data_IF_518013462559
#
_entry.id   IF_518013462559
#
_cell.length_a   1.000
_cell.length_b   1.000
_cell.length_c   1.000
_cell.angle_alpha   90.00
_cell.angle_beta   90.00
_cell.angle_gamma   90.00
#
_symmetry.space_group_name_H-M   'P 1'
#
loop_
_entity.id
_entity.type
_entity.pdbx_description
1 polymer ?
#
# COMPACT_ATOMS: atom_id res chain seq x y z
N UNK A 1 20.87 5.90 -4.79
CA UNK A 1 21.25 6.92 -3.99
C UNK A 1 19.83 6.69 -3.36
N UNK A 2 18.85 7.41 -4.77
CA UNK A 2 17.67 8.04 -4.86
C UNK A 2 16.26 7.30 -4.05
N UNK A 3 16.06 5.66 -4.23
CA UNK A 3 15.50 4.84 -3.48
C UNK A 3 14.91 5.37 -2.33
N UNK A 4 16.35 5.34 -1.56
CA UNK A 4 16.30 5.15 0.00
C UNK A 4 15.69 6.65 0.25
N UNK A 5 15.41 7.35 -0.15
CA UNK A 5 15.05 9.24 0.56
C UNK A 5 13.50 8.68 0.11
N UNK A 6 12.57 8.58 -0.99
CA UNK A 6 11.61 8.30 -1.59
C UNK A 6 10.59 7.47 -0.53
N UNK A 7 11.39 6.05 0.54
CA UNK A 7 10.92 5.29 0.95
C UNK A 7 10.94 5.97 2.77
N UNK A 8 11.96 7.07 2.65
CA UNK A 8 12.10 7.26 4.19
C UNK A 8 10.84 8.83 4.13
N UNK A 9 10.39 9.31 3.15
CA UNK A 9 9.59 10.39 3.29
C UNK A 9 8.23 9.60 3.20
N UNK A 10 7.87 8.68 2.60
CA UNK A 10 6.62 7.87 2.97
C UNK A 10 6.81 7.11 4.53
N UNK A 11 7.32 6.52 4.56
CA UNK A 11 7.35 6.25 6.53
C UNK A 11 7.09 6.99 7.15
N UNK A 12 7.63 8.49 6.83
CA UNK A 12 7.63 9.43 7.71
C UNK A 12 6.24 9.86 7.30
N UNK A 13 5.34 9.90 6.53
CA UNK A 13 4.31 10.42 6.47
C UNK A 13 3.26 9.09 6.57
N UNK A 14 3.86 8.22 6.65
CA UNK A 14 2.72 6.95 7.31
C UNK A 14 2.84 7.19 8.95
N UNK A 15 4.07 6.99 9.50
CA UNK A 15 3.95 7.71 11.28
C UNK A 15 3.29 8.82 11.27
N UNK A 16 3.10 9.71 10.39
CA UNK A 16 2.68 10.66 11.08
C UNK A 16 1.01 10.88 10.51
N UNK A 17 0.76 10.08 10.18
CA UNK A 17 -0.84 10.15 9.25
C UNK A 17 -1.10 11.08 8.24
N UNK A 18 -0.08 11.16 7.87
CA UNK A 18 0.01 12.61 6.70
C UNK A 18 -0.07 11.78 5.13
N UNK A 19 -0.64 10.65 5.36
CA UNK A 19 -0.63 9.72 3.55
C UNK A 19 -1.29 10.57 2.54
N UNK A 20 -2.55 11.40 2.87
CA UNK A 20 -3.27 12.10 1.86
C UNK A 20 -2.66 12.87 1.53
N UNK A 21 -0.85 13.64 2.04
CA UNK A 21 -0.92 14.96 1.30
C UNK A 21 0.55 14.28 0.24
N UNK A 22 0.78 12.50 0.20
CA UNK A 22 1.89 12.35 -1.06
C UNK A 22 1.14 11.18 -1.48
N UNK A 23 -0.01 11.15 -1.27
CA UNK A 23 -1.06 10.44 -2.54
C UNK A 23 -1.09 11.28 -3.67
N UNK A 24 -0.76 10.86 -5.22
CA UNK A 24 -1.50 11.43 -6.17
C UNK A 24 -3.03 11.98 -6.54
N UNK A 25 -3.13 13.27 -5.81
CA UNK A 25 -4.32 13.74 -6.54
C UNK A 25 -5.36 13.54 -7.82
N UNK A 26 -4.54 12.56 -8.98
CA UNK A 26 -5.24 11.89 -9.90
C UNK A 26 -5.60 10.75 -9.63
N UNK A 27 -5.38 9.96 -8.90
CA UNK A 27 -5.17 8.32 -8.28
C UNK A 27 -7.52 8.24 -7.69
N UNK A 28 -7.72 9.93 -7.89
CA UNK A 28 -9.34 9.96 -7.03
C UNK A 28 -10.39 9.01 -8.35
N UNK A 29 -11.39 8.12 -7.81
CA UNK A 29 -11.57 8.04 -6.12
C UNK A 29 -11.30 7.12 -5.39
N UNK A 30 -10.45 7.31 -4.38
CA UNK A 30 -10.03 6.31 -3.08
C UNK A 30 -10.83 7.00 -1.31
N UNK A 31 -10.80 6.29 -0.82
CA UNK A 31 -11.18 6.27 0.83
C UNK A 31 -9.82 6.05 1.55
N UNK A 32 -9.43 7.31 2.48
CA UNK A 32 -8.26 7.53 3.47
C UNK A 32 -8.30 5.82 4.18
N UNK A 33 -9.23 5.34 4.11
CA UNK A 33 -9.04 3.76 5.19
C UNK A 33 -8.30 2.72 4.22
N UNK A 34 -8.27 2.96 2.89
CA UNK A 34 -7.81 1.91 2.10
C UNK A 34 -6.10 2.38 1.89
N UNK A 35 -5.45 3.66 2.25
CA UNK A 35 -4.53 4.26 1.98
C UNK A 35 -3.61 3.48 2.91
N UNK A 36 -4.11 3.48 4.39
CA UNK A 36 -3.17 3.04 5.39
C UNK A 36 -2.72 1.67 5.26
N UNK A 37 -3.78 0.88 4.53
CA UNK A 37 -2.86 -0.85 4.38
C UNK A 37 -2.52 -0.73 3.34
N UNK A 38 -2.83 -0.14 2.52
CA UNK A 38 -2.05 -0.29 0.84
C UNK A 38 -0.51 0.01 1.42
N UNK A 39 -0.50 1.63 1.84
CA UNK A 39 1.03 2.16 2.12
C UNK A 39 1.47 1.26 2.93
N UNK A 40 0.97 0.86 4.24
CA UNK A 40 1.48 -0.44 5.00
C UNK A 40 2.18 -1.65 4.10
N UNK A 41 1.50 -2.01 3.53
CA UNK A 41 2.10 -3.43 2.62
C UNK A 41 3.17 -2.80 1.45
N UNK A 42 2.83 -1.53 1.01
CA UNK A 42 3.63 -0.98 -0.02
C UNK A 42 5.20 -0.70 0.78
N UNK A 43 5.20 -0.37 1.52
CA UNK A 43 6.47 -0.24 3.40
C UNK A 43 7.57 -1.70 2.88
N UNK A 44 6.74 -2.57 3.42
CA UNK A 44 7.37 -3.63 3.58
C UNK A 44 7.40 -4.65 2.56
N UNK A 45 7.06 -4.62 1.53
CA UNK A 45 7.92 -4.80 0.19
C UNK A 45 8.58 -4.34 -0.29
N UNK A 46 8.83 -3.35 0.58
CA UNK A 46 10.62 -2.22 0.49
C UNK A 46 11.15 -2.41 1.09
N UNK A 47 11.38 -2.92 2.20
CA UNK A 47 12.38 -3.51 3.53
C UNK A 47 13.65 -3.69 2.86
N UNK A 48 14.99 -3.28 3.46
CA UNK A 48 16.04 -3.09 2.77
C UNK A 48 16.50 -4.21 3.37
N UNK A 49 15.96 -5.14 4.80
CA UNK A 49 16.46 -6.88 4.21
C UNK A 49 15.35 -7.74 3.81
N UNK A 50 16.07 -8.44 2.81
CA UNK A 50 15.04 -9.20 1.96
C UNK A 50 14.61 -10.41 2.87
N UNK A 51 14.47 -10.76 3.85
CA UNK A 51 14.06 -11.86 4.57
C UNK A 51 12.86 -10.99 5.13
N UNK A 52 12.67 -9.69 5.84
CA UNK A 52 11.89 -9.32 6.60
C UNK A 52 10.34 -8.69 5.04
N UNK A 53 10.78 -8.89 3.73
CA UNK A 53 9.72 -8.71 2.86
C UNK A 53 8.74 -9.93 3.24
N UNK A 54 7.56 -9.25 2.96
CA UNK A 54 6.38 -10.98 2.29
C UNK A 54 6.76 -11.37 1.32
N UNK A 55 6.63 -12.64 1.16
CA UNK A 55 6.05 -13.45 0.18
C UNK A 55 5.23 -12.89 -0.53
N UNK A 56 5.23 -13.68 -2.21
CA UNK A 56 4.40 -12.69 -3.07
C UNK A 56 2.87 -13.02 -2.63
N UNK A 57 3.21 -14.29 -2.35
CA UNK A 57 1.61 -15.18 -2.05
C UNK A 57 0.29 -14.01 -0.70
N UNK A 58 1.60 -13.54 0.03
CA UNK A 58 0.52 -12.73 1.09
C UNK A 58 0.62 -11.49 0.59
N UNK A 59 1.48 -10.96 -0.08
CA UNK A 59 1.15 -9.51 -0.91
C UNK A 59 0.26 -9.51 -1.66
N UNK A 60 -0.14 -10.81 -2.70
CA UNK A 60 -1.45 -10.90 -3.25
C UNK A 60 -2.39 -10.97 -2.44
N UNK A 61 -2.98 -11.68 -1.55
CA UNK A 61 -3.83 -11.87 -0.37
C UNK A 61 -4.16 -11.04 0.36
N UNK A 62 -3.66 -10.02 0.70
CA UNK A 62 -3.29 -8.75 0.94
C UNK A 62 -3.80 -7.40 -0.16
N UNK A 63 -3.57 -7.32 -1.12
CA UNK A 63 -4.10 -6.32 -1.97
C UNK A 63 -5.75 -7.06 -2.24
N UNK A 64 -6.11 -8.34 -2.31
CA UNK A 64 -7.18 -8.58 -2.38
C UNK A 64 -8.37 -8.74 -1.50
N UNK A 65 -7.73 -8.72 -0.03
CA UNK A 65 -8.29 -8.15 0.96
C UNK A 65 -8.83 -6.68 1.17
N UNK A 66 -7.38 -5.82 0.63
CA UNK A 66 -7.57 -4.22 0.66
C UNK A 66 -8.86 -3.99 -0.48
N UNK A 67 -8.64 -4.60 -1.61
CA UNK A 67 -9.92 -4.41 -2.62
C UNK A 67 -10.97 -4.81 -2.11
N UNK A 68 -10.91 -6.05 -1.69
CA UNK A 68 -12.96 -6.39 -1.12
C UNK A 68 -13.10 -5.13 0.06
N UNK A 69 -12.47 -4.70 0.99
CA UNK A 69 -12.74 -3.24 1.46
C UNK A 69 -13.88 -2.44 0.96
N UNK A 70 -12.90 -1.96 -0.35
CA UNK A 70 -13.57 -1.21 -1.53
C UNK A 70 -14.63 -1.69 -1.98
N UNK A 71 -14.85 -2.90 -2.54
CA UNK A 71 -15.87 -3.45 -3.21
C UNK A 71 -16.57 -4.30 -2.33
N UNK A 72 -17.39 -4.64 -1.61
CA UNK A 72 -17.90 -5.67 -1.17
C UNK A 72 -18.74 -6.54 -1.46
N UNK A 73 -18.06 -7.72 -2.61
CA UNK A 73 -18.96 -8.48 -3.85
C UNK A 73 -17.74 -8.98 -3.86
N UNK A 74 -18.41 -10.34 -5.05
CA UNK A 74 -17.29 -11.37 -5.23
C UNK A 74 -16.71 -10.60 -6.24
N UNK A 75 -15.15 -10.75 -6.21
CA UNK A 75 -14.05 -10.65 -7.33
C UNK A 75 -14.35 -10.95 -8.49
N UNK A 76 -15.10 -10.74 -9.44
CA UNK A 76 -15.76 -11.17 -10.67
C UNK A 76 -13.81 -10.93 -11.14
N UNK A 77 -13.63 -13.02 -11.33
CA UNK A 77 -12.47 -13.07 -11.68
C UNK A 77 -12.65 -12.92 -13.43
N UNK A 78 -12.40 -11.88 -14.44
CA UNK A 78 -12.60 -11.90 -15.27
C UNK A 78 -10.92 -11.74 -15.59
N UNK A 79 -10.41 -13.17 -15.76
CA UNK A 79 -8.89 -12.88 -16.82
C UNK A 79 -8.89 -14.14 -17.63
#
# INVERSE_FOLDING_TARGET
>A
MLQSTFLFQINLAHKAGMLLSIVDHRISPYSANLLQPLVHLAISCCNDEADSRPPTAEVVQELESIWQQMHPGPICNNI
#
